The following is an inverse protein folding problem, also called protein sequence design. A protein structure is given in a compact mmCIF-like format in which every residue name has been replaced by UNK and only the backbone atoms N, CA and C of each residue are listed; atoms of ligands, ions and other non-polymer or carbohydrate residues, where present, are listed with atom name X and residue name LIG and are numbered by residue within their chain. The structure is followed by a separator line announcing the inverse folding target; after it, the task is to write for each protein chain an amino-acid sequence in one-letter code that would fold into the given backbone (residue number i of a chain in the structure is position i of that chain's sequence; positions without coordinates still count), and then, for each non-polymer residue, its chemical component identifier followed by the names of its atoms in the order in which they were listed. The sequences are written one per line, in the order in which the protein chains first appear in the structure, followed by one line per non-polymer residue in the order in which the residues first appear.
data_IF_708826429535
#
_entry.id   IF_708826429535
#
_cell.length_a   1.000
_cell.length_b   1.000
_cell.length_c   1.000
_cell.angle_alpha   90.00
_cell.angle_beta   90.00
_cell.angle_gamma   90.00
#
_symmetry.space_group_name_H-M   'P 1'
#
loop_
_entity.id
_entity.type
_entity.pdbx_description
1 polymer ?
#
# COMPACT_ATOMS: atom_id res chain seq x y z
N UNK A 1 30.59 1.38 -43.41
CA UNK A 1 31.41 2.68 -43.86
C UNK A 1 31.11 3.60 -42.83
N UNK A 2 31.61 4.15 -41.87
CA UNK A 2 31.67 5.07 -41.03
C UNK A 2 31.10 5.18 -39.66
N UNK A 3 31.90 4.82 -38.73
CA UNK A 3 33.02 5.21 -37.89
C UNK A 3 32.20 5.71 -36.28
N UNK A 4 32.36 5.26 -35.31
CA UNK A 4 32.39 5.47 -34.03
C UNK A 4 33.21 6.84 -33.33
N UNK A 5 32.56 7.47 -32.74
CA UNK A 5 33.26 8.26 -31.46
C UNK A 5 32.56 8.02 -30.50
N UNK A 6 33.55 7.55 -29.57
CA UNK A 6 32.89 7.47 -28.51
C UNK A 6 33.97 8.90 -27.69
N UNK A 7 33.48 9.90 -26.65
CA UNK A 7 34.00 10.53 -25.71
C UNK A 7 33.96 10.17 -24.05
N UNK A 8 35.61 9.71 -23.77
CA UNK A 8 35.80 9.18 -22.38
C UNK A 8 36.38 11.13 -21.87
N UNK A 9 35.34 11.13 -20.86
CA UNK A 9 35.78 12.57 -20.17
C UNK A 9 36.53 11.88 -18.53
N UNK A 10 38.06 12.15 -18.55
CA UNK A 10 38.88 11.68 -17.27
C UNK A 10 38.66 12.82 -16.12
N UNK A 11 38.64 12.88 -15.26
CA UNK A 11 38.58 13.79 -13.99
C UNK A 11 40.46 13.79 -13.18
N UNK A 12 40.65 14.90 -13.56
CA UNK A 12 41.60 15.40 -13.03
C UNK A 12 41.57 15.56 -11.63
N UNK A 13 42.54 14.79 -10.97
CA UNK A 13 42.70 15.34 -9.38
C UNK A 13 43.73 16.01 -9.06
N UNK A 14 43.31 17.38 -8.29
CA UNK A 14 44.93 17.93 -8.28
C UNK A 14 44.70 17.82 -6.59
N UNK A 15 45.95 17.74 -6.15
CA UNK A 15 46.49 17.54 -4.66
C UNK A 15 47.50 18.79 -4.56
N UNK A 16 47.16 19.69 -3.77
CA UNK A 16 47.90 20.72 -3.07
C UNK A 16 48.59 20.38 -1.94
N UNK A 17 49.81 20.16 -1.93
CA UNK A 17 50.82 20.10 -0.92
C UNK A 17 51.30 21.30 -0.40
N UNK A 18 50.99 22.03 0.68
CA UNK A 18 52.60 23.08 0.92
C UNK A 18 52.63 22.68 2.35
N UNK A 19 54.37 22.55 2.36
CA UNK A 19 55.11 22.18 3.57
C UNK A 19 55.80 24.07 3.52
N UNK A 20 55.52 24.51 4.48
CA UNK A 20 56.29 25.86 5.01
C UNK A 20 57.23 25.20 6.52
N UNK A 21 58.68 24.77 6.27
CA UNK A 21 59.83 25.40 7.20
C UNK A 21 59.86 26.70 7.15
N UNK A 22 60.40 27.23 8.70
CA UNK A 22 60.65 28.22 9.18
C UNK A 22 60.96 28.14 10.32
N UNK A 23 62.47 27.73 10.60
CA UNK A 23 63.00 28.12 12.24
C UNK A 23 62.88 29.51 12.56
N UNK A 24 63.39 30.26 13.48
CA UNK A 24 63.14 31.21 14.71
C UNK A 24 63.56 31.51 15.60
N UNK A 25 64.63 31.40 16.42
CA UNK A 25 65.34 31.85 17.88
C UNK A 25 63.81 32.92 18.54
N UNK A 26 63.76 32.11 19.71
CA UNK A 26 64.18 33.30 20.91
C UNK A 26 63.45 34.42 21.75
N UNK A 27 62.85 33.64 22.70
CA UNK A 27 62.36 35.10 23.50
C UNK A 27 61.31 34.48 24.66
N UNK A 28 62.22 34.77 25.82
CA UNK A 28 61.53 34.33 27.36
C UNK A 28 60.74 35.43 27.70
N UNK A 29 59.75 35.83 27.75
CA UNK A 29 58.39 36.40 28.13
C UNK A 29 57.34 35.62 29.19
N UNK A 30 57.41 35.91 30.54
CA UNK A 30 56.35 34.93 31.60
C UNK A 30 55.32 35.45 31.50
N UNK A 31 54.27 35.48 30.52
CA UNK A 31 53.02 35.95 30.45
C UNK A 31 52.37 34.79 31.42
N UNK A 32 51.18 35.33 32.12
CA UNK A 32 49.77 34.95 33.29
C UNK A 32 49.51 33.56 32.23
N UNK A 33 49.60 32.27 32.48
CA UNK A 33 49.03 31.35 31.60
C UNK A 33 47.62 31.57 31.75
N UNK A 34 47.15 31.26 30.28
CA UNK A 34 45.52 31.49 30.62
C UNK A 34 44.89 29.75 30.42
N UNK A 35 43.53 29.71 31.65
CA UNK A 35 43.58 28.55 31.87
C UNK A 35 42.76 27.72 30.66
N UNK A 36 43.37 26.41 30.48
CA UNK A 36 43.11 25.80 29.18
C UNK A 36 41.70 25.27 29.41
N UNK A 37 40.95 25.61 28.42
CA UNK A 37 39.00 25.34 28.20
C UNK A 37 39.00 24.10 28.72
N UNK A 38 38.70 23.33 30.01
CA UNK A 38 38.10 22.27 30.13
C UNK A 38 37.03 21.73 29.20
N UNK A 39 37.16 20.60 28.64
CA UNK A 39 36.46 19.75 27.81
C UNK A 39 35.42 20.22 28.36
N UNK A 40 34.13 20.34 27.52
CA UNK A 40 32.61 20.78 27.51
C UNK A 40 32.70 19.17 27.35
N UNK A 41 31.28 18.34 28.22
CA UNK A 41 31.07 16.72 28.47
C UNK A 41 30.51 16.69 27.23
N UNK A 42 31.01 15.71 26.03
CA UNK A 42 30.27 15.18 25.28
C UNK A 42 28.71 15.09 25.84
N UNK A 43 27.78 15.71 25.35
CA UNK A 43 25.84 15.17 25.99
C UNK A 43 25.72 13.51 25.81
N UNK A 44 25.39 12.88 26.56
CA UNK A 44 25.53 11.74 26.56
C UNK A 44 24.08 11.57 25.46
N UNK A 45 24.15 10.33 24.57
CA UNK A 45 22.82 10.34 23.80
C UNK A 45 21.56 10.35 25.01
N UNK A 46 20.36 10.94 24.47
CA UNK A 46 19.43 10.85 25.02
C UNK A 46 19.44 9.71 24.44
N UNK A 47 18.46 8.55 25.83
CA UNK A 47 18.07 7.15 25.36
C UNK A 47 16.79 7.12 24.17
N UNK A 48 17.27 6.40 23.20
CA UNK A 48 15.50 6.51 22.50
C UNK A 48 14.72 6.01 23.22
N UNK A 49 13.45 6.42 22.68
CA UNK A 49 12.56 6.38 23.40
C UNK A 49 11.90 4.48 23.24
N UNK A 50 12.05 3.56 23.94
CA UNK A 50 11.40 2.62 23.76
C UNK A 50 10.22 2.32 23.36
N UNK A 51 9.60 1.70 22.31
CA UNK A 51 8.40 1.66 22.14
C UNK A 51 7.75 1.40 23.47
N UNK A 52 6.74 1.76 23.39
CA UNK A 52 6.01 1.75 24.40
C UNK A 52 4.72 1.14 24.53
N UNK A 53 4.50 -0.38 23.61
CA UNK A 53 3.45 -0.74 23.03
C UNK A 53 2.34 -0.85 24.31
N UNK A 54 1.66 -0.49 24.55
CA UNK A 54 0.17 -0.32 25.52
C UNK A 54 -0.57 -1.49 24.83
N UNK A 55 -0.46 -1.86 24.08
CA UNK A 55 -1.29 -2.86 22.74
C UNK A 55 -1.02 -4.20 22.60
N UNK A 56 -1.77 -5.57 22.47
CA UNK A 56 -1.47 -6.87 21.65
C UNK A 56 -2.47 -6.47 20.44
N UNK A 57 -1.82 -7.12 19.57
CA UNK A 57 -2.21 -8.02 18.50
C UNK A 57 -3.01 -9.37 18.52
N UNK A 58 -4.08 -9.21 18.02
CA UNK A 58 -5.37 -10.78 18.39
C UNK A 58 -5.06 -10.89 16.39
N UNK A 59 -5.09 -11.87 16.39
CA UNK A 59 -5.57 -12.65 15.02
C UNK A 59 -7.30 -12.94 14.90
N UNK A 60 -7.69 -11.53 13.95
CA UNK A 60 -9.14 -11.96 14.11
C UNK A 60 -9.46 -12.77 13.18
N UNK A 61 -8.91 -13.52 11.99
CA UNK A 61 -9.20 -14.27 10.85
C UNK A 61 -8.09 -14.17 10.09
N UNK A 62 -7.98 -15.53 9.47
CA UNK A 62 -6.81 -16.64 8.59
C UNK A 62 -5.92 -17.23 9.32
N UNK A 63 -4.66 -16.34 8.88
CA UNK A 63 -3.25 -16.78 9.22
C UNK A 63 -2.40 -15.73 9.38
N UNK A 64 -1.55 -15.66 10.55
CA UNK A 64 -0.72 -14.69 10.48
C UNK A 64 0.70 -14.54 10.11
N UNK A 65 0.98 -15.79 9.68
CA UNK A 65 1.90 -16.08 8.40
C UNK A 65 1.77 -16.67 7.56
N UNK A 66 2.07 -16.21 6.64
CA UNK A 66 1.48 -16.56 4.99
C UNK A 66 1.87 -17.74 4.70
N UNK A 67 0.79 -18.82 4.23
CA UNK A 67 0.69 -20.30 3.94
C UNK A 67 0.14 -20.46 2.85
N UNK A 68 1.44 -20.76 1.79
CA UNK A 68 1.22 -20.81 0.13
C UNK A 68 1.01 -21.91 0.02
N UNK A 69 0.83 -23.38 0.78
CA UNK A 69 0.43 -24.37 0.73
C UNK A 69 -0.81 -24.62 0.89
N UNK A 70 -1.74 -23.40 1.70
CA UNK A 70 -3.17 -23.50 2.04
C UNK A 70 -4.23 -22.16 1.95
N UNK A 71 -3.38 -21.43 0.44
CA UNK A 71 -3.82 -20.75 -0.26
C UNK A 71 -5.13 -20.18 -0.96
N UNK A 72 -5.86 -21.34 -0.59
CA UNK A 72 -7.86 -20.97 -1.53
C UNK A 72 -8.26 -20.52 -0.60
N UNK A 73 -8.83 -19.33 -0.88
CA UNK A 73 -10.01 -19.12 -0.01
C UNK A 73 -10.99 -19.75 0.21
N UNK A 74 -11.05 -19.93 1.23
CA UNK A 74 -12.34 -20.74 2.32
C UNK A 74 -13.32 -19.96 3.16
N UNK A 75 -15.03 -20.03 2.83
CA UNK A 75 -15.48 -19.02 3.93
C UNK A 75 -15.56 -20.21 5.08
N UNK A 76 -15.94 -19.60 6.22
CA UNK A 76 -16.35 -20.34 7.76
C UNK A 76 -16.27 -19.70 9.00
N UNK A 77 -15.68 -20.60 9.43
CA UNK A 77 -15.58 -19.57 11.40
C UNK A 77 -13.93 -18.79 10.48
N UNK A 78 -14.21 -18.04 11.74
CA UNK A 78 -12.82 -16.84 11.57
C UNK A 78 -11.35 -17.48 11.47
N UNK A 79 -11.28 -18.75 12.42
CA UNK A 79 -10.43 -19.18 12.66
C UNK A 79 -10.00 -20.14 11.88
N UNK A 80 -10.60 -20.41 11.17
CA UNK A 80 -10.63 -21.87 9.76
C UNK A 80 -10.67 -20.96 8.57
N UNK A 81 -11.30 -20.21 7.91
CA UNK A 81 -11.17 -18.97 6.97
C UNK A 81 -10.09 -18.68 6.31
N UNK A 82 -10.20 -18.86 5.26
CA UNK A 82 -8.58 -18.84 4.41
C UNK A 82 -8.45 -18.02 3.34
N UNK A 83 -8.11 -17.08 3.21
CA UNK A 83 -7.39 -15.65 1.86
C UNK A 83 -6.43 -16.22 0.71
N UNK A 84 -6.66 -15.83 -0.20
CA UNK A 84 -5.50 -16.17 -0.96
C UNK A 84 -4.43 -14.81 -1.27
N UNK A 85 -5.25 -13.39 -1.10
CA UNK A 85 -4.31 -12.31 -0.60
C UNK A 85 -4.80 -10.90 -0.52
N UNK A 86 -4.58 -10.56 0.39
CA UNK A 86 -5.66 -9.87 1.24
C UNK A 86 -5.31 -8.54 0.82
N UNK A 87 -5.66 -7.19 0.29
CA UNK A 87 -5.28 -5.89 -0.17
C UNK A 87 -5.84 -4.56 0.79
N UNK A 88 -7.25 -5.09 0.96
CA UNK A 88 -7.79 -4.03 1.95
C UNK A 88 -8.45 -4.18 3.14
N UNK A 89 -9.13 -3.38 3.72
CA UNK A 89 -10.06 -3.42 4.84
C UNK A 89 -11.26 -2.11 4.74
N UNK A 90 -12.61 -2.56 4.78
CA UNK A 90 -12.87 -1.41 5.59
C UNK A 90 -13.74 -1.93 6.26
N UNK A 91 -13.92 -1.39 7.43
CA UNK A 91 -14.30 -1.12 8.93
C UNK A 91 -16.16 -0.41 8.78
N UNK A 92 -17.37 -1.29 9.14
CA UNK A 92 -18.41 -0.47 8.58
C UNK A 92 -19.24 -1.40 10.14
N UNK A 93 -19.66 -0.77 11.09
CA UNK A 93 -20.70 -0.99 12.38
C UNK A 93 -19.87 -2.83 12.90
N UNK A 94 -20.40 -3.29 12.37
CA UNK A 94 -20.61 -4.77 13.09
C UNK A 94 -20.12 -6.01 12.09
N UNK A 95 -19.06 -5.14 10.91
CA UNK A 95 -18.83 -5.98 9.87
C UNK A 95 -17.32 -5.57 9.39
N UNK A 96 -16.48 -6.28 8.90
CA UNK A 96 -15.28 -5.79 8.38
C UNK A 96 -15.46 -6.99 6.81
N UNK A 97 -14.82 -5.58 5.79
CA UNK A 97 -14.68 -5.88 4.31
C UNK A 97 -13.95 -5.93 4.09
N UNK A 98 -13.09 -7.14 3.13
CA UNK A 98 -11.77 -6.95 2.70
C UNK A 98 -11.80 -7.34 1.09
N UNK A 99 -10.86 -6.58 0.62
CA UNK A 99 -10.55 -6.81 -0.74
C UNK A 99 -9.54 -8.14 -0.93
N UNK A 100 -9.69 -9.22 -1.94
CA UNK A 100 -9.37 -10.76 -1.86
C UNK A 100 -9.08 -10.46 -3.35
N UNK A 101 -7.85 -10.20 -3.65
CA UNK A 101 -7.23 -10.32 -5.02
C UNK A 101 -7.15 -11.88 -4.98
N UNK A 102 -8.14 -11.99 -6.48
CA UNK A 102 -7.81 -13.36 -7.06
C UNK A 102 -6.76 -13.90 -7.56
N UNK A 103 -6.49 -14.95 -6.88
CA UNK A 103 -4.63 -15.31 -7.93
C UNK A 103 -4.51 -17.14 -6.72
N UNK A 104 -4.35 -17.95 -7.91
CA UNK A 104 -4.17 -18.87 -6.80
C UNK A 104 -2.43 -18.58 -5.83
N UNK A 105 -2.07 -19.23 -5.49
CA UNK A 105 -0.99 -18.85 -4.35
C UNK A 105 -0.02 -18.06 -4.98
N UNK A 106 0.91 -17.49 -3.85
CA UNK A 106 2.03 -16.51 -4.55
C UNK A 106 3.07 -17.45 -5.39
N UNK A 107 2.93 -18.94 -5.39
CA UNK A 107 3.93 -19.16 -6.35
C UNK A 107 2.96 -19.48 -7.55
N UNK A 108 1.74 -19.24 -7.93
CA UNK A 108 1.31 -19.16 -9.31
C UNK A 108 1.26 -17.97 -9.76
N UNK A 109 1.79 -16.97 -8.97
CA UNK A 109 1.99 -15.75 -9.66
C UNK A 109 2.83 -15.88 -10.39
N UNK A 110 4.13 -16.38 -10.51
CA UNK A 110 4.70 -16.62 -11.32
C UNK A 110 4.99 -17.92 -11.96
N UNK A 111 3.60 -18.18 -12.47
CA UNK A 111 3.37 -19.11 -13.74
C UNK A 111 3.90 -20.27 -14.22
N UNK A 112 4.13 -21.00 -13.10
CA UNK A 112 5.21 -22.57 -13.00
C UNK A 112 4.31 -23.81 -12.61
N UNK A 113 3.54 -23.80 -12.11
CA UNK A 113 2.70 -24.85 -11.75
C UNK A 113 1.42 -25.12 -12.96
N UNK A 114 1.42 -26.72 -13.28
CA UNK A 114 0.03 -26.55 -14.15
C UNK A 114 -1.06 -26.96 -13.24
N UNK A 115 -2.01 -26.08 -13.92
CA UNK A 115 -3.59 -26.21 -13.09
C UNK A 115 -3.83 -28.08 -13.08
N UNK A 116 -4.21 -28.23 -12.35
CA UNK A 116 -4.74 -29.38 -11.99
C UNK A 116 -5.65 -29.61 -13.32
N UNK A 117 -5.58 -30.66 -13.86
CA UNK A 117 -5.88 -31.23 -15.13
C UNK A 117 -7.22 -31.39 -14.95
N UNK A 118 -8.28 -31.51 -13.79
CA UNK A 118 -9.10 -32.25 -13.34
C UNK A 118 -10.33 -30.28 -13.31
N UNK A 119 -9.68 -29.16 -13.54
CA UNK A 119 -10.59 -28.48 -13.82
C UNK A 119 -11.19 -27.77 -15.17
N UNK A 120 -12.31 -26.99 -14.80
CA UNK A 120 -12.74 -26.24 -16.42
C UNK A 120 -12.12 -25.09 -16.21
N UNK A 121 -12.28 -24.62 -17.20
CA UNK A 121 -11.41 -23.32 -17.35
C UNK A 121 -12.48 -21.92 -16.50
N UNK A 122 -13.78 -22.62 -16.23
CA UNK A 122 -15.06 -21.59 -15.57
C UNK A 122 -14.92 -21.58 -14.08
N UNK A 123 -14.44 -23.17 -14.06
CA UNK A 123 -13.85 -23.34 -12.11
C UNK A 123 -12.71 -22.64 -12.08
N UNK A 124 -11.53 -22.98 -12.86
CA UNK A 124 -10.68 -21.87 -12.77
C UNK A 124 -10.78 -20.42 -12.55
N UNK A 125 -11.71 -19.61 -13.75
CA UNK A 125 -11.70 -18.62 -13.61
C UNK A 125 -12.67 -17.87 -12.17
N UNK A 126 -13.50 -18.96 -11.92
CA UNK A 126 -14.09 -18.28 -10.70
C UNK A 126 -13.19 -18.53 -8.89
N UNK A 127 -12.43 -19.66 -9.34
CA UNK A 127 -11.30 -19.95 -8.24
C UNK A 127 -10.38 -18.57 -7.70
N UNK A 128 -10.11 -18.49 -8.79
CA UNK A 128 -8.82 -17.11 -8.99
C UNK A 128 -9.62 -15.29 -9.40
N UNK A 129 -11.00 -15.63 -9.67
CA UNK A 129 -11.70 -14.24 -9.40
C UNK A 129 -11.51 -13.52 -7.89
N UNK A 130 -11.05 -11.72 -8.12
CA UNK A 130 -11.11 -11.25 -7.00
C UNK A 130 -12.38 -11.32 -6.41
N UNK A 131 -12.46 -11.43 -4.81
CA UNK A 131 -13.83 -11.16 -4.30
C UNK A 131 -13.75 -10.34 -3.25
N UNK A 132 -15.07 -10.11 -2.70
CA UNK A 132 -14.73 -9.09 -1.34
C UNK A 132 -15.62 -10.00 -0.11
N UNK A 133 -14.76 -10.39 1.06
CA UNK A 133 -14.86 -11.13 1.76
C UNK A 133 -15.62 -9.97 3.04
N UNK A 134 -16.71 -10.44 3.54
CA UNK A 134 -17.21 -10.33 4.86
C UNK A 134 -16.72 -11.12 6.02
N UNK A 135 -16.08 -10.26 7.11
CA UNK A 135 -16.19 -10.97 8.50
C UNK A 135 -17.15 -10.58 9.49
N UNK A 136 -18.26 -10.80 9.84
CA UNK A 136 -19.25 -10.58 10.75
C UNK A 136 -19.35 -11.62 11.83
N UNK A 137 -19.69 -11.47 13.11
CA UNK A 137 -20.17 -12.45 13.83
C UNK A 137 -19.24 -13.79 14.43
N UNK A 138 -17.80 -13.66 14.37
CA UNK A 138 -16.88 -14.87 14.14
C UNK A 138 -16.52 -15.50 12.80
N UNK A 139 -17.15 -14.92 11.62
CA UNK A 139 -17.22 -16.00 10.51
C UNK A 139 -16.98 -15.13 9.33
N UNK A 140 -16.26 -15.68 8.06
CA UNK A 140 -16.20 -14.80 7.12
C UNK A 140 -16.91 -15.52 5.85
N UNK A 141 -17.35 -14.74 5.04
CA UNK A 141 -18.62 -15.08 3.88
C UNK A 141 -18.24 -14.52 2.60
N UNK A 142 -17.84 -14.77 1.45
CA UNK A 142 -18.05 -13.90 0.35
C UNK A 142 -19.19 -13.23 0.13
N UNK A 143 -19.22 -11.62 0.23
CA UNK A 143 -20.11 -10.93 0.13
C UNK A 143 -20.50 -10.81 -1.51
N UNK A 144 -19.25 -10.30 -1.74
CA UNK A 144 -19.33 -10.59 -3.35
C UNK A 144 -17.78 -11.13 -4.40
N UNK A 145 -18.25 -11.93 -5.52
CA UNK A 145 -17.64 -12.76 -6.39
C UNK A 145 -17.65 -11.42 -7.64
N UNK A 146 -16.66 -10.91 -7.85
CA UNK A 146 -16.31 -10.07 -9.30
C UNK A 146 -16.18 -10.86 -10.20
N UNK A 147 -16.30 -12.25 -10.06
CA UNK A 147 -16.96 -13.28 -11.74
C UNK A 147 -18.14 -13.45 -11.58
N UNK A 148 -18.63 -13.11 -13.12
CA UNK A 148 -19.81 -13.04 -13.49
C UNK A 148 -19.67 -14.28 -14.40
N UNK A 149 -20.74 -15.78 -14.33
CA UNK A 149 -20.93 -16.60 -14.97
C UNK A 149 -21.67 -15.94 -15.85
N UNK A 150 -22.71 -15.78 -16.26
CA UNK A 150 -24.11 -15.55 -17.41
C UNK A 150 -23.19 -14.20 -18.08
N UNK A 151 -21.43 -13.78 -17.72
CA UNK A 151 -21.29 -12.76 -18.98
C UNK A 151 -20.49 -14.09 -20.25
N UNK A 152 -20.21 -13.86 -21.51
CA UNK A 152 -19.43 -14.54 -22.44
C UNK A 152 -17.94 -15.04 -21.93
N UNK A 153 -17.77 -16.12 -22.30
CA UNK A 153 -16.53 -16.32 -21.17
C UNK A 153 -15.08 -15.55 -21.90
N UNK A 154 -15.38 -14.64 -22.62
CA UNK A 154 -14.49 -13.29 -22.65
C UNK A 154 -14.77 -11.82 -21.66
N UNK A 155 -15.49 -12.24 -20.86
CA UNK A 155 -16.06 -10.89 -20.05
C UNK A 155 -16.17 -10.83 -18.49
N UNK A 156 -15.54 -12.67 -18.23
CA UNK A 156 -16.58 -13.20 -16.72
C UNK A 156 -15.33 -12.48 -15.46
N UNK A 157 -14.14 -12.23 -15.63
CA UNK A 157 -13.81 -11.37 -14.42
C UNK A 157 -13.59 -9.40 -14.76
N UNK A 158 -14.70 -9.11 -14.03
CA UNK A 158 -15.05 -7.38 -14.46
C UNK A 158 -13.87 -7.20 -13.38
N UNK A 159 -12.94 -6.85 -11.97
CA UNK A 159 -12.43 -6.28 -11.68
C UNK A 159 -11.21 -7.97 -11.12
N UNK A 160 -9.97 -7.34 -11.97
CA UNK A 160 -8.69 -8.03 -11.96
C UNK A 160 -7.52 -8.05 -10.58
N UNK A 161 -7.94 -6.27 -10.62
CA UNK A 161 -6.98 -5.81 -9.46
C UNK A 161 -7.85 -5.09 -8.52
N UNK A 162 -8.30 -5.58 -7.40
CA UNK A 162 -9.11 -3.92 -6.70
C UNK A 162 -7.85 -3.43 -5.85
N UNK A 163 -7.41 -2.24 -6.56
CA UNK A 163 -6.50 -1.40 -6.02
C UNK A 163 -7.09 -0.52 -4.54
N UNK A 164 -8.42 0.11 -5.09
CA UNK A 164 -9.11 0.57 -4.23
C UNK A 164 -10.46 0.00 -3.81
N UNK A 165 -11.05 0.33 -2.67
CA UNK A 165 -12.10 -0.28 -2.13
C UNK A 165 -13.14 0.55 -1.16
N UNK A 166 -14.53 0.99 -1.61
CA UNK A 166 -15.41 1.49 -0.49
C UNK A 166 -16.90 1.18 -1.03
N UNK A 167 -17.38 1.03 0.97
CA UNK A 167 -18.79 0.40 0.77
C UNK A 167 -19.60 1.85 1.34
N UNK A 168 -20.67 1.97 0.46
CA UNK A 168 -21.55 3.21 1.05
C UNK A 168 -22.55 2.66 2.04
N UNK A 169 -22.19 3.30 2.93
CA UNK A 169 -23.34 2.90 3.95
C UNK A 169 -24.91 2.62 3.97
N UNK A 170 -25.28 4.17 2.90
CA UNK A 170 -26.39 4.10 2.57
C UNK A 170 -27.19 3.06 1.58
N UNK A 171 -27.13 2.45 0.83
CA UNK A 171 -27.32 2.05 0.15
C UNK A 171 -26.68 0.48 -0.21
N UNK A 172 -25.28 0.25 1.19
CA UNK A 172 -24.88 -0.97 0.57
C UNK A 172 -23.93 -1.17 -0.35
N UNK A 173 -24.49 -0.55 -1.31
CA UNK A 173 -23.29 -0.42 -2.72
C UNK A 173 -21.96 -0.75 -2.23
N UNK A 174 -21.24 -1.50 -3.52
CA UNK A 174 -19.69 -1.70 -3.59
C UNK A 174 -19.26 -0.67 -4.13
N UNK A 175 -18.22 0.07 -3.83
CA UNK A 175 -17.49 0.63 -5.25
C UNK A 175 -15.94 0.15 -4.87
N UNK A 176 -15.57 -0.05 -6.37
CA UNK A 176 -14.24 -0.55 -6.92
C UNK A 176 -13.65 0.05 -7.70
N UNK A 177 -12.80 0.66 -7.32
CA UNK A 177 -11.16 1.43 -8.06
C UNK A 177 -10.14 0.15 -8.67
N UNK A 178 -9.90 0.20 -9.57
CA UNK A 178 -8.67 -1.06 -10.23
C UNK A 178 -9.20 -1.28 -11.79
N UNK A 179 -8.41 -2.33 -12.36
CA UNK A 179 -8.72 -2.66 -13.66
C UNK A 179 -10.11 -3.71 -13.78
N UNK A 180 -11.04 -3.89 -15.25
CA UNK A 180 -11.52 -4.48 -15.93
C UNK A 180 -10.80 -5.46 -16.73
N UNK A 181 -10.32 -7.02 -16.98
CA UNK A 181 -9.77 -7.29 -17.95
C UNK A 181 -11.69 -7.70 -18.83
N UNK A 182 -11.71 -7.34 -19.89
CA UNK A 182 -12.77 -8.21 -20.42
C UNK A 182 -12.21 -9.21 -21.42
N UNK A 183 -11.09 -9.82 -21.48
CA UNK A 183 -10.76 -11.23 -22.10
C UNK A 183 -9.71 -11.77 -21.01
N UNK A 184 -9.81 -13.20 -20.46
CA UNK A 184 -8.92 -13.84 -19.79
C UNK A 184 -8.70 -14.86 -21.23
N UNK A 185 -7.44 -14.64 -21.75
CA UNK A 185 -7.24 -16.02 -22.25
C UNK A 185 -6.27 -16.76 -21.83
N UNK A 186 -6.81 -17.69 -21.67
CA UNK A 186 -5.93 -18.30 -20.94
C UNK A 186 -4.95 -19.70 -22.08
N UNK A 187 -4.38 -19.53 -22.99
CA UNK A 187 -3.74 -20.10 -23.60
C UNK A 187 -2.47 -20.78 -22.77
N UNK A 188 -2.54 -21.55 -21.84
CA UNK A 188 -1.46 -22.97 -21.72
C UNK A 188 -1.09 -23.87 -22.44
N UNK A 189 -0.09 -23.59 -23.29
CA UNK A 189 0.31 -24.26 -23.49
C UNK A 189 1.41 -24.61 -22.56
N UNK A 190 2.39 -25.81 -22.60
CA UNK A 190 3.69 -26.20 -22.05
C UNK A 190 4.60 -25.20 -22.16
N UNK A 191 5.13 -24.77 -23.63
CA UNK A 191 5.99 -23.94 -24.19
C UNK A 191 5.29 -22.55 -24.55
N UNK A 192 4.32 -21.84 -24.11
CA UNK A 192 3.93 -20.15 -23.82
C UNK A 192 4.71 -19.35 -23.31
N UNK A 193 5.49 -19.17 -23.97
CA UNK A 193 6.56 -18.04 -23.37
C UNK A 193 5.35 -16.31 -22.98
N UNK A 194 6.31 -15.50 -22.49
CA UNK A 194 5.01 -14.43 -21.90
C UNK A 194 4.81 -13.56 -22.81
N UNK A 195 5.64 -13.60 -23.99
CA UNK A 195 5.53 -12.78 -25.39
C UNK A 195 3.84 -13.16 -25.95
N UNK A 196 3.38 -14.45 -25.91
CA UNK A 196 2.21 -14.79 -25.50
C UNK A 196 0.73 -14.11 -25.20
N UNK A 197 0.89 -13.56 -24.19
CA UNK A 197 0.08 -12.62 -23.40
C UNK A 197 -0.03 -11.25 -24.62
N UNK A 198 0.79 -11.02 -25.01
CA UNK A 198 0.48 -10.12 -26.80
C UNK A 198 0.29 -10.37 -27.91
N UNK A 199 -1.69 -10.94 -27.62
CA UNK A 199 -1.74 -11.75 -29.06
C UNK A 199 -1.55 -10.70 -30.64
N UNK A 200 -1.15 -12.02 -30.95
CA UNK A 200 -0.90 -11.92 -32.53
C UNK A 200 -2.17 -10.87 -33.31
N UNK A 201 -3.44 -10.53 -32.63
CA UNK A 201 -4.31 -9.89 -33.08
C UNK A 201 -4.34 -8.61 -32.62
N UNK A 202 -3.23 -7.95 -32.00
CA UNK A 202 -3.38 -6.66 -31.31
C UNK A 202 -4.18 -6.06 -30.25
N UNK A 203 -4.92 -7.33 -29.81
CA UNK A 203 -5.94 -7.19 -28.77
C UNK A 203 -5.46 -6.89 -27.32
N UNK A 204 -4.78 -5.33 -27.46
CA UNK A 204 -4.70 -4.31 -26.17
C UNK A 204 -6.24 -3.86 -25.54
N UNK A 205 -7.29 -4.67 -26.41
CA UNK A 205 -8.07 -3.58 -27.00
C UNK A 205 -8.97 -3.65 -25.25
N UNK A 206 -8.87 -3.86 -24.19
CA UNK A 206 -10.09 -4.50 -23.23
C UNK A 206 -9.72 -4.37 -21.65
N UNK A 207 -8.28 -3.66 -21.61
CA UNK A 207 -8.71 -3.19 -20.24
C UNK A 207 -9.13 -1.78 -19.85
N UNK A 208 -10.13 -1.90 -18.97
CA UNK A 208 -10.88 -0.54 -18.67
C UNK A 208 -10.76 -0.23 -17.04
N UNK A 209 -9.50 0.51 -17.14
CA UNK A 209 -9.21 1.20 -16.03
C UNK A 209 -9.86 2.02 -15.27
N UNK A 210 -10.69 1.88 -14.34
CA UNK A 210 -12.00 2.95 -13.82
C UNK A 210 -12.87 2.40 -12.49
N UNK A 211 -13.66 2.98 -11.83
CA UNK A 211 -14.59 2.88 -10.75
C UNK A 211 -15.81 2.43 -11.25
N UNK A 212 -15.92 1.52 -10.98
CA UNK A 212 -16.94 0.14 -10.44
C UNK A 212 -18.14 0.08 -9.51
N UNK A 213 -19.45 -0.05 -9.52
CA UNK A 213 -19.95 0.28 -8.70
C UNK A 213 -20.91 -1.03 -8.78
N UNK A 214 -21.23 -1.82 -7.83
CA UNK A 214 -21.46 -3.05 -7.67
C UNK A 214 -23.15 -2.70 -6.34
N UNK A 215 -24.03 -3.17 -6.82
CA UNK A 215 -25.50 -3.06 -6.14
C UNK A 215 -26.01 -4.59 -6.04
N UNK A 216 -25.65 -5.26 -4.40
CA UNK A 216 -26.03 -6.72 -4.58
C UNK A 216 -24.78 -7.73 -4.73
N UNK A 217 -24.96 -8.91 -4.76
CA UNK A 217 -24.60 -10.10 -4.68
C UNK A 217 -23.54 -10.53 -6.17
N UNK A 218 -23.73 -9.87 -6.73
CA UNK A 218 -23.33 -10.47 -8.77
C UNK A 218 -22.75 -9.51 -9.13
N UNK A 219 -21.90 -9.40 -9.94
CA UNK A 219 -20.72 -8.47 -10.76
C UNK A 219 -21.57 -8.70 -12.08
N UNK A 220 -22.23 -7.58 -12.65
CA UNK A 220 -23.07 -7.68 -14.32
C UNK A 220 -22.20 -6.84 -15.01
N UNK A 221 -22.59 -6.08 -16.14
CA UNK A 221 -21.77 -5.72 -17.27
C UNK A 221 -21.83 -4.47 -17.04
N UNK A 222 -22.99 -4.08 -16.47
CA UNK A 222 -23.41 -2.40 -16.23
C UNK A 222 -22.61 -1.88 -15.38
N UNK A 223 -21.59 -2.41 -14.28
CA UNK A 223 -21.27 -2.18 -13.22
C UNK A 223 -19.96 -0.86 -13.13
N UNK A 224 -19.79 -0.33 -14.52
CA UNK A 224 -18.35 0.74 -14.37
C UNK A 224 -19.30 2.21 -14.05
N UNK A 225 -19.03 2.43 -13.35
CA UNK A 225 -19.72 3.85 -12.94
C UNK A 225 -18.88 4.97 -14.14
N UNK A 226 -16.98 5.05 -13.69
CA UNK A 226 -16.76 5.95 -14.35
C UNK A 226 -15.35 5.63 -15.09
N UNK A 227 -15.20 5.53 -16.30
CA UNK A 227 -13.90 5.21 -16.78
C UNK A 227 -14.12 4.85 -18.47
N UNK A 228 -13.28 4.70 -19.06
CA UNK A 228 -13.14 4.36 -20.56
C UNK A 228 -13.03 3.12 -21.10
N UNK A 229 -13.90 1.88 -21.84
CA UNK A 229 -13.57 0.97 -22.26
C UNK A 229 -12.85 1.28 -23.21
N UNK A 230 -11.30 0.06 -23.64
CA UNK A 230 -10.62 0.32 -24.19
C UNK A 230 -9.03 0.53 -24.31
N UNK A 231 -8.57 0.77 -24.77
CA UNK A 231 -6.53 1.03 -24.57
C UNK A 231 -6.05 1.68 -23.42
N UNK A 232 -5.33 1.47 -22.09
CA UNK A 232 -5.04 2.48 -21.26
C UNK A 232 -5.31 3.77 -21.65
N UNK A 233 -5.45 4.73 -21.59
CA UNK A 233 -5.29 6.18 -22.33
C UNK A 233 -3.86 6.71 -21.63
N UNK A 234 -2.82 7.33 -22.12
CA UNK A 234 -1.77 8.16 -22.07
C UNK A 234 -1.95 9.28 -21.73
N UNK A 235 -3.30 9.79 -21.14
CA UNK A 235 -3.72 10.82 -20.23
C UNK A 235 -5.16 10.64 -19.31
N UNK A 236 -4.63 11.42 -18.12
CA UNK A 236 -5.90 11.78 -17.75
C UNK A 236 -7.14 12.80 -18.18
N UNK A 237 -8.00 11.98 -18.26
CA UNK A 237 -9.08 12.74 -18.74
C UNK A 237 -10.74 13.09 -17.67
N UNK A 238 -11.04 14.17 -17.39
CA UNK A 238 -11.99 14.42 -16.70
C UNK A 238 -13.38 14.58 -17.62
N UNK A 239 -14.48 13.92 -16.77
CA UNK A 239 -15.95 14.18 -17.32
C UNK A 239 -16.48 12.99 -16.74
N UNK A 240 -17.88 12.68 -17.26
CA UNK A 240 -18.71 11.98 -16.60
C UNK A 240 -18.96 10.32 -17.74
N UNK A 241 -18.82 9.39 -16.64
CA UNK A 241 -19.07 8.41 -16.91
C UNK A 241 -17.88 7.77 -17.82
N UNK A 242 -18.14 7.19 -18.82
CA UNK A 242 -17.31 6.64 -19.95
C UNK A 242 -16.74 8.13 -21.05
N UNK A 243 -16.79 8.97 -20.40
CA UNK A 243 -16.50 10.37 -20.84
C UNK A 243 -14.59 10.45 -19.87
N UNK A 244 -14.89 9.95 -18.98
CA UNK A 244 -13.65 10.04 -18.43
C UNK A 244 -12.52 9.02 -18.18
N UNK A 245 -11.10 9.31 -18.05
CA UNK A 245 -10.04 8.16 -18.51
C UNK A 245 -9.43 8.13 -17.11
N UNK A 246 -9.02 7.37 -17.07
CA UNK A 246 -7.90 6.77 -15.66
C UNK A 246 -6.89 6.19 -15.85
N UNK A 247 -5.56 6.11 -15.72
CA UNK A 247 -4.83 5.45 -15.78
C UNK A 247 -4.43 4.09 -15.33
N UNK A 248 -4.40 4.47 -13.90
CA UNK A 248 -3.84 3.22 -12.69
C UNK A 248 -4.73 3.54 -11.23
N UNK A 249 -6.10 2.97 -11.52
CA UNK A 249 -7.37 3.87 -10.31
C UNK A 249 -6.54 3.46 -9.38
N UNK A 250 -6.68 2.96 -8.16
CA UNK A 250 -6.04 2.36 -6.96
C UNK A 250 -6.43 2.98 -5.49
N UNK A 251 -6.46 2.73 -4.65
CA UNK A 251 -6.97 3.67 -3.26
C UNK A 251 -7.77 4.46 -3.17
N UNK A 252 -9.49 4.03 -2.45
CA UNK A 252 -10.45 4.28 -3.16
C UNK A 252 -11.00 4.43 -1.62
N UNK A 253 -11.33 6.23 -1.32
CA UNK A 253 -11.91 6.12 -0.15
C UNK A 253 -13.48 7.16 -0.44
N UNK A 254 -14.19 7.26 0.61
CA UNK A 254 -15.25 8.25 0.54
C UNK A 254 -15.05 9.20 2.08
N UNK A 255 -15.41 10.47 1.28
CA UNK A 255 -15.96 11.92 2.62
C UNK A 255 -17.36 11.39 2.87
N UNK A 256 -17.63 12.17 4.20
CA UNK A 256 -19.19 12.04 4.68
C UNK A 256 -20.49 12.43 3.86
N UNK A 257 -19.93 13.13 2.33
CA UNK A 257 -21.06 13.07 1.69
C UNK A 257 -21.17 12.54 0.76
N UNK A 258 -20.37 11.43 1.01
CA UNK A 258 -20.40 10.17 -0.31
C UNK A 258 -19.51 10.45 -1.24
N UNK A 259 -18.91 11.55 -1.79
CA UNK A 259 -18.12 12.06 -2.60
C UNK A 259 -17.12 10.86 -2.53
N UNK A 260 -16.57 10.01 -3.33
CA UNK A 260 -15.37 9.02 -3.71
C UNK A 260 -13.90 10.18 -4.14
N UNK A 261 -12.78 9.78 -3.34
CA UNK A 261 -11.92 9.83 -3.90
C UNK A 261 -10.72 8.84 -4.17
N UNK A 262 -10.14 8.77 -5.28
CA UNK A 262 -9.07 8.15 -5.73
C UNK A 262 -7.60 7.96 -6.15
N UNK A 263 -6.62 7.52 -5.79
CA UNK A 263 -5.30 8.32 -6.93
C UNK A 263 -5.43 7.20 -7.69
N UNK A 264 -5.21 8.03 -9.14
CA UNK A 264 -5.28 7.59 -10.10
C UNK A 264 -3.46 7.66 -10.75
N UNK A 265 -2.91 6.91 -11.38
CA UNK A 265 -1.61 7.24 -12.28
C UNK A 265 -0.40 5.88 -11.39
N UNK A 266 0.51 6.14 -11.95
CA UNK A 266 1.84 5.57 -11.04
C UNK A 266 2.76 6.37 -10.80
N UNK A 267 3.69 6.39 -11.64
CA UNK A 267 4.65 7.54 -11.36
C UNK A 267 4.43 8.94 -10.64
N UNK A 268 3.39 9.10 -12.09
CA UNK A 268 2.51 10.79 -11.79
C UNK A 268 1.24 10.15 -11.78
N UNK A 269 0.91 10.49 -9.88
CA UNK A 269 -0.33 10.18 -9.15
C UNK A 269 -0.98 11.48 -9.33
N UNK A 270 -2.39 11.16 -9.19
CA UNK A 270 -2.94 12.31 -9.01
C UNK A 270 -4.54 11.91 -8.14
N UNK A 271 -4.79 12.81 -7.46
CA UNK A 271 -5.93 12.93 -7.12
C UNK A 271 -7.48 12.99 -7.32
N UNK A 272 -7.87 12.17 -7.80
CA UNK A 272 -9.74 12.21 -8.91
C UNK A 272 -10.69 11.91 -7.79
N UNK A 273 -12.00 13.00 -7.83
CA UNK A 273 -12.86 12.86 -7.57
C UNK A 273 -14.00 11.84 -8.38
N UNK A 274 -14.26 11.21 -7.23
CA UNK A 274 -15.68 10.52 -8.22
C UNK A 274 -17.21 11.20 -7.30
N UNK A 275 -17.95 11.68 -8.38
CA UNK A 275 -19.49 11.84 -7.36
C UNK A 275 -20.32 10.57 -7.77
N UNK A 276 -21.58 10.09 -7.02
CA UNK A 276 -22.51 9.30 -7.13
C UNK A 276 -23.07 9.03 -8.72
N UNK A 277 -22.76 10.03 -9.38
CA UNK A 277 -23.51 9.97 -10.94
C UNK A 277 -22.38 10.09 -11.96
N UNK A 278 -21.46 9.59 -11.27
CA UNK A 278 -20.20 9.46 -12.43
C UNK A 278 -19.25 10.42 -12.72
N UNK A 279 -19.45 11.47 -12.59
CA UNK A 279 -18.97 12.97 -12.89
C UNK A 279 -17.40 12.67 -12.14
N UNK A 280 -16.72 12.77 -12.84
CA UNK A 280 -14.74 12.43 -12.19
C UNK A 280 -14.31 13.89 -12.71
N UNK A 281 -13.39 14.20 -11.62
CA UNK A 281 -12.37 15.40 -11.74
C UNK A 281 -11.42 15.76 -10.83
N UNK A 282 -10.28 16.31 -11.48
CA UNK A 282 -8.96 16.30 -10.85
C UNK A 282 -8.99 16.83 -9.98
N UNK A 283 -8.64 16.94 -8.74
CA UNK A 283 -7.97 17.73 -7.68
C UNK A 283 -7.16 18.37 -7.88
N UNK A 284 -6.93 19.55 -7.71
CA UNK A 284 -5.70 20.53 -7.81
C UNK A 284 -4.71 20.73 -6.60
N UNK A 285 -3.37 20.72 -7.22
CA UNK A 285 -2.47 20.77 -6.05
C UNK A 285 -1.88 19.57 -5.37
N UNK A 286 -2.49 18.46 -6.05
CA UNK A 286 -1.85 17.09 -5.61
C UNK A 286 -1.57 15.60 -6.81
N UNK A 287 -0.43 16.35 -7.04
CA UNK A 287 0.52 16.03 -8.19
C UNK A 287 1.49 15.27 -7.67
N UNK A 288 1.94 13.80 -8.30
CA UNK A 288 2.78 13.18 -8.18
C UNK A 288 3.00 12.46 -6.20
N UNK A 289 3.87 11.48 -6.53
CA UNK A 289 4.11 10.20 -5.22
C UNK A 289 3.02 10.38 -4.22
N UNK A 290 1.70 10.45 -4.12
CA UNK A 290 0.89 10.31 -3.53
C UNK A 290 0.85 8.63 -3.09
N UNK A 291 0.81 8.19 -1.97
CA UNK A 291 1.10 7.36 -1.67
C UNK A 291 -0.14 6.53 -1.16
N UNK A 292 -1.03 6.69 -0.32
CA UNK A 292 -2.21 6.39 -0.11
C UNK A 292 -3.06 7.31 0.39
N UNK A 293 -4.37 7.30 0.79
CA UNK A 293 -5.46 8.01 1.07
C UNK A 293 -6.05 7.11 2.40
N UNK A 294 -6.66 7.60 3.19
CA UNK A 294 -7.46 7.74 4.31
C UNK A 294 -9.05 8.28 4.72
N UNK A 295 -9.76 7.58 4.87
CA UNK A 295 -10.80 8.69 5.71
C UNK A 295 -10.67 8.54 7.19
N UNK A 296 -10.89 9.70 7.74
CA UNK A 296 -10.79 9.81 9.72
C UNK A 296 -12.56 9.30 9.70
N UNK A 297 -12.49 9.45 11.00
CA UNK A 297 -14.14 9.00 11.42
C UNK A 297 -15.24 9.69 11.69
N UNK A 298 -14.27 10.89 11.44
CA UNK A 298 -15.55 12.11 10.37
C UNK A 298 -15.86 12.33 9.25
N UNK A 299 -15.03 11.54 8.08
CA UNK A 299 -15.72 11.35 7.11
C UNK A 299 -14.12 12.40 5.99
N UNK A 300 -13.26 13.21 6.68
CA UNK A 300 -12.11 13.64 6.13
C UNK A 300 -11.24 13.03 5.39
N UNK A 301 -11.09 13.32 3.96
CA UNK A 301 -10.15 12.88 3.28
C UNK A 301 -8.84 13.23 3.65
N UNK A 302 -7.76 12.64 4.09
CA UNK A 302 -6.53 12.71 4.10
C UNK A 302 -5.50 11.43 3.51
N UNK A 303 -4.55 12.44 2.55
CA UNK A 303 -3.44 11.71 1.57
C UNK A 303 -1.89 11.62 2.12
N UNK A 304 -1.26 10.72 2.39
CA UNK A 304 0.14 10.63 2.52
C UNK A 304 0.93 10.68 1.17
N UNK A 305 1.76 11.67 0.99
CA UNK A 305 2.96 12.50 0.11
C UNK A 305 3.98 12.02 0.15
N UNK A 306 4.82 11.46 -0.50
CA UNK A 306 6.47 11.01 -0.68
C UNK A 306 7.09 11.94 -1.26
N UNK A 307 7.87 12.78 -0.59
CA UNK A 307 8.65 13.84 -0.92
C UNK A 307 10.50 13.63 -1.31
N UNK A 308 10.87 12.70 -0.43
CA UNK A 308 12.04 11.90 -0.76
C UNK A 308 11.45 10.63 -0.19
N UNK A 309 11.70 9.46 -1.35
CA UNK A 309 12.02 8.22 -1.48
C UNK A 309 12.68 7.33 -0.16
N UNK A 310 11.22 6.96 0.49
CA UNK A 310 11.97 5.95 2.05
C UNK A 310 12.39 6.97 3.51
N UNK A 311 12.45 8.64 2.76
CA UNK A 311 12.76 9.29 4.18
C UNK A 311 11.61 10.41 4.53
N UNK A 312 10.83 10.74 3.69
CA UNK A 312 10.23 12.50 4.09
C UNK A 312 8.90 12.52 3.42
N UNK A 313 7.74 12.32 3.78
CA UNK A 313 6.98 12.41 3.43
C UNK A 313 5.64 13.85 4.08
N UNK A 314 4.67 13.91 3.56
CA UNK A 314 3.55 15.18 3.77
C UNK A 314 2.48 14.34 4.29
N UNK A 315 2.18 14.59 4.90
CA UNK A 315 0.20 13.78 5.86
C UNK A 315 -0.37 15.45 5.53
N UNK A 316 -1.57 15.54 4.25
CA UNK A 316 -2.56 16.59 3.86
C UNK A 316 -3.63 15.53 4.31
N UNK A 317 -4.19 16.79 4.79
CA UNK A 317 -5.82 16.79 4.95
C UNK A 317 -6.37 17.50 3.75
N UNK A 318 -7.21 16.91 3.09
CA UNK A 318 -7.60 17.37 1.81
C UNK A 318 -8.83 18.41 2.25
N UNK A 319 -9.87 18.38 3.15
CA UNK A 319 -11.18 19.23 3.39
C UNK A 319 -10.52 20.68 3.83
N UNK A 320 -9.33 20.88 4.19
CA UNK A 320 -9.14 22.43 4.77
C UNK A 320 -7.77 23.00 4.06
N UNK A 321 -6.68 21.59 3.24
CA UNK A 321 -5.51 22.04 2.63
C UNK A 321 -4.57 22.17 3.77
N UNK A 322 -4.44 21.78 5.06
CA UNK A 322 -3.78 21.80 6.11
C UNK A 322 -2.85 20.25 5.99
N UNK A 323 -1.29 20.72 6.50
CA UNK A 323 -0.33 19.58 6.05
C UNK A 323 0.60 19.50 7.17
N UNK A 324 1.26 18.39 7.23
CA UNK A 324 2.00 17.88 8.64
C UNK A 324 3.41 17.46 7.47
N UNK A 325 4.69 18.12 7.49
CA UNK A 325 5.55 17.40 7.36
C UNK A 325 6.50 17.07 8.26
N UNK A 326 6.99 15.33 8.25
CA UNK A 326 7.76 14.52 8.88
C UNK A 326 8.85 13.59 8.16
N UNK A 327 9.55 13.06 9.00
CA UNK A 327 10.45 12.17 8.42
C UNK A 327 10.39 11.15 9.55
N UNK A 328 10.54 9.54 8.59
CA UNK A 328 11.41 8.58 8.99
C UNK A 328 12.75 9.11 9.29
N UNK A 329 13.10 8.62 10.61
CA UNK A 329 14.62 8.23 10.78
C UNK A 329 15.09 7.14 10.96
N UNK A 330 16.10 6.67 9.32
CA UNK A 330 16.81 5.50 9.45
C UNK A 330 17.38 5.27 11.12
N UNK A 331 17.40 3.90 10.79
CA UNK A 331 17.94 3.34 12.70
C UNK A 331 19.61 4.07 12.60
N UNK A 332 19.91 4.58 12.97
CA UNK A 332 21.25 5.52 13.23
C UNK A 332 22.59 4.16 13.81
N UNK A 333 21.90 2.98 14.40
CA UNK A 333 22.76 1.91 14.89
C UNK A 333 23.41 1.18 13.80
N UNK A 334 24.59 1.74 13.70
CA UNK A 334 25.41 0.95 13.35
C UNK A 334 25.46 0.09 12.10
N UNK A 335 24.36 0.80 10.99
CA UNK A 335 24.48 0.50 9.31
C UNK A 335 25.47 0.68 8.07
N UNK A 336 26.28 0.51 7.75
CA UNK A 336 27.16 1.53 6.83
C UNK A 336 26.47 2.25 5.78
N UNK A 337 24.86 1.96 5.78
CA UNK A 337 23.42 2.55 4.39
C UNK A 337 22.77 2.91 5.39
N UNK A 338 22.07 3.71 5.20
CA UNK A 338 20.82 3.89 5.77
C UNK A 338 20.12 3.52 5.00
N UNK A 339 19.40 2.55 5.35
CA UNK A 339 17.74 1.67 4.70
C UNK A 339 16.85 2.57 4.55
N UNK A 340 16.23 2.83 3.32
CA UNK A 340 15.62 3.24 3.66
C UNK A 340 14.10 2.75 3.56
N UNK A 341 12.95 3.87 4.04
CA UNK A 341 11.74 2.95 4.67
C UNK A 341 10.55 3.51 3.91
N UNK A 342 10.32 2.80 3.00
CA UNK A 342 9.09 2.97 2.25
C UNK A 342 7.66 2.62 3.49
N UNK A 343 6.65 3.58 3.04
CA UNK A 343 5.33 3.10 3.74
C UNK A 343 4.63 2.57 2.54
N UNK A 344 3.85 1.43 3.13
CA UNK A 344 2.82 0.47 2.68
C UNK A 344 1.84 1.22 3.02
N UNK A 345 0.83 1.27 4.03
CA UNK A 345 -0.12 1.85 4.61
C UNK A 345 0.00 3.16 5.35
N UNK A 346 -1.22 3.53 5.79
CA UNK A 346 -1.47 4.42 6.95
C UNK A 346 -2.74 4.81 7.37
N UNK A 347 -3.20 5.12 8.90
CA UNK A 347 -4.82 4.97 8.94
C UNK A 347 -4.51 6.22 9.83
N UNK A 348 -5.37 7.18 10.02
CA UNK A 348 -5.61 8.62 10.79
C UNK A 348 -6.14 7.70 12.19
N UNK A 349 -5.68 8.16 13.09
CA UNK A 349 -5.73 8.03 14.59
C UNK A 349 -5.91 9.16 15.29
N UNK A 350 -6.70 9.60 15.83
CA UNK A 350 -6.94 10.52 16.41
C UNK A 350 -6.83 12.19 16.37
N UNK A 351 -5.66 12.17 16.58
CA UNK A 351 -4.89 13.90 16.17
C UNK A 351 -3.74 13.49 15.18
N UNK A 352 -3.73 11.92 15.09
CA UNK A 352 -2.24 12.02 14.49
C UNK A 352 -2.58 10.79 13.60
N UNK A 353 -1.25 10.08 12.71
CA UNK A 353 -1.63 8.45 11.98
C UNK A 353 -1.00 7.44 12.18
N UNK A 354 -1.37 6.39 11.74
CA UNK A 354 -0.17 4.94 11.87
C UNK A 354 0.26 4.71 10.65
N UNK A 355 1.66 4.14 10.67
CA UNK A 355 1.94 3.97 9.41
C UNK A 355 3.05 2.87 9.62
N UNK A 356 2.64 1.86 8.76
CA UNK A 356 3.48 0.76 8.18
C UNK A 356 4.49 0.54 7.25
N UNK A 357 5.73 0.55 7.98
CA UNK A 357 6.72 1.03 6.50
C UNK A 357 7.66 -0.46 6.74
N UNK A 358 8.51 -0.43 5.54
CA UNK A 358 9.23 -1.83 5.07
C UNK A 358 10.28 -0.93 4.63
N UNK A 359 11.78 -1.97 5.12
CA UNK A 359 12.95 -1.82 4.40
C UNK A 359 13.46 -2.57 3.11
N UNK A 360 12.33 -3.28 2.43
CA UNK A 360 12.80 -4.41 1.71
C UNK A 360 11.41 -4.93 1.05
N UNK A 361 11.13 -4.27 -0.25
CA UNK A 361 9.63 -4.13 -0.81
C UNK A 361 9.22 -6.16 -0.34
N UNK A 362 8.43 -6.11 0.06
CA UNK A 362 7.48 -7.46 0.44
C UNK A 362 7.83 -7.97 1.95
N UNK A 363 9.20 -6.98 2.26
CA UNK A 363 9.40 -7.81 3.32
C UNK A 363 8.61 -7.40 5.14
N UNK A 364 9.12 -7.89 6.14
CA UNK A 364 8.41 -7.22 7.56
C UNK A 364 8.47 -5.88 7.52
N UNK A 365 6.69 -5.74 8.19
CA UNK A 365 6.54 -4.18 8.33
C UNK A 365 6.70 -3.58 10.07
N UNK A 366 7.32 -2.56 10.06
CA UNK A 366 7.41 -1.68 11.37
C UNK A 366 6.52 -0.92 11.04
N UNK A 367 5.50 -0.93 12.20
CA UNK A 367 4.28 0.39 12.74
C UNK A 367 5.57 1.46 13.62
N UNK A 368 5.02 2.68 13.17
CA UNK A 368 4.89 4.23 13.41
C UNK A 368 3.95 4.68 14.08
N UNK A 369 3.41 5.92 14.64
CA UNK A 369 2.80 6.90 15.13
C UNK A 369 3.43 7.90 14.72
N UNK A 370 2.71 8.74 13.93
CA UNK A 370 3.30 10.24 13.66
C UNK A 370 2.04 11.29 14.51
N UNK A 371 2.40 12.05 15.32
CA UNK A 371 2.34 13.11 15.89
C UNK A 371 1.30 13.97 14.99
N UNK A 372 0.48 14.92 15.31
CA UNK A 372 0.06 16.07 14.90
C UNK A 372 1.33 17.14 14.67
N UNK A 373 2.29 16.93 15.80
CA UNK A 373 3.52 18.10 15.39
C UNK A 373 4.42 17.60 14.84
N UNK A 374 4.09 16.22 13.44
CA UNK A 374 5.10 15.50 12.65
C UNK A 374 5.88 14.84 13.25
N UNK A 375 5.77 14.46 14.68
CA UNK A 375 7.23 13.31 15.49
C UNK A 375 6.65 11.91 15.26
N UNK A 376 7.74 11.40 14.59
CA UNK A 376 7.70 9.61 14.27
C UNK A 376 7.71 9.03 15.55
N UNK A 377 7.00 7.72 16.03
CA UNK A 377 7.58 7.18 17.51
C UNK A 377 7.06 6.10 16.99
N UNK A 378 8.48 5.42 16.74
CA UNK A 378 7.77 3.68 16.67
C UNK A 378 6.96 3.14 17.66
N UNK A 379 6.29 1.80 17.32
CA UNK A 379 5.41 1.44 17.63
C UNK A 379 5.59 -0.48 17.44
N UNK A 380 6.10 -0.84 16.89
CA UNK A 380 6.33 -2.32 16.94
C UNK A 380 8.21 -2.40 17.08
N UNK A 381 8.26 -3.34 17.45
CA UNK A 381 10.32 -3.98 17.45
C UNK A 381 10.70 -4.11 15.91
N UNK A 382 11.85 -4.04 15.96
CA UNK A 382 12.96 -4.68 14.98
C UNK A 382 13.55 -6.05 14.89
N UNK A 383 13.05 -6.94 16.00
CA UNK A 383 13.93 -8.47 15.56
C UNK A 383 12.65 -8.98 14.60
N UNK A 384 13.22 -10.23 14.23
CA UNK A 384 12.61 -11.13 13.96
C UNK A 384 11.74 -12.06 14.15
N UNK A 385 10.25 -12.16 14.16
CA UNK A 385 9.70 -13.33 15.21
C UNK A 385 9.74 -14.78 14.82
N UNK A 386 10.27 -15.15 15.38
CA UNK A 386 10.38 -17.07 15.47
C UNK A 386 8.80 -17.56 14.72
N UNK A 387 8.32 -17.87 15.75
CA UNK A 387 6.67 -17.89 15.86
C UNK A 387 5.93 -16.47 15.70
N UNK A 388 4.63 -16.58 15.18
CA UNK A 388 3.28 -15.87 15.25
C UNK A 388 2.71 -14.83 16.31
N UNK A 389 2.92 -16.28 17.49
CA UNK A 389 3.45 -15.66 18.58
C UNK A 389 3.80 -14.83 19.14
N UNK A 390 5.78 -14.63 19.37
CA UNK A 390 6.16 -13.67 19.19
C UNK A 390 5.73 -12.22 19.15
N UNK A 391 5.16 -11.56 17.71
CA UNK A 391 5.30 -10.27 17.60
C UNK A 391 3.23 -10.35 17.87
N UNK A 392 2.16 -11.43 17.90
CA UNK A 392 0.78 -11.09 18.62
C UNK A 392 1.34 -10.55 20.28
N UNK A 393 2.27 -11.02 20.90
CA UNK A 393 2.20 -10.47 22.46
C UNK A 393 3.39 -9.76 22.40
N UNK A 394 3.98 -9.58 22.05
CA UNK A 394 5.36 -8.56 22.42
C UNK A 394 5.79 -7.77 21.10
N UNK A 395 4.61 -7.11 20.54
CA UNK A 395 4.48 -5.98 19.28
C UNK A 395 5.81 -5.16 19.39
N UNK A 396 6.17 -4.92 20.68
CA UNK A 396 7.24 -3.83 21.40
C UNK A 396 8.81 -3.87 20.90
N UNK A 397 8.90 -5.32 20.58
CA UNK A 397 10.27 -6.07 20.10
C UNK A 397 10.15 -6.72 19.05
N UNK A 398 9.57 -7.28 18.30
CA UNK A 398 9.49 -8.14 17.51
C UNK A 398 8.45 -6.93 15.51
N UNK A 399 9.08 -6.93 14.36
CA UNK A 399 8.72 -6.83 13.02
C UNK A 399 6.96 -7.80 13.15
N UNK A 400 6.09 -6.82 12.23
CA UNK A 400 4.90 -7.37 11.82
C UNK A 400 5.60 -8.64 10.15
N UNK A 401 4.57 -9.38 9.75
CA UNK A 401 4.32 -9.61 8.53
C UNK A 401 4.12 -8.45 7.74
N UNK A 402 4.55 -8.28 6.32
CA UNK A 402 4.16 -7.55 5.40
C UNK A 402 2.40 -6.85 5.40
N UNK A 403 2.53 -5.85 6.09
CA UNK A 403 1.10 -4.78 6.38
C UNK A 403 0.56 -4.41 4.33
N UNK A 404 -0.54 -4.97 4.22
CA UNK A 404 -0.76 -5.02 2.61
C UNK A 404 -1.66 -3.35 3.33
N UNK A 405 -2.44 -3.30 4.23
CA UNK A 405 -3.31 -1.89 4.98
C UNK A 405 -3.82 -1.60 6.22
N UNK A 406 -3.88 -0.60 6.83
CA UNK A 406 -4.02 -0.34 7.97
C UNK A 406 -5.39 0.21 7.92
N UNK A 407 -6.45 0.14 8.97
CA UNK A 407 -7.65 1.20 8.91
C UNK A 407 -8.22 1.23 10.84
N UNK A 408 -7.84 2.27 10.97
CA UNK A 408 -8.55 2.34 12.59
C UNK A 408 -10.15 2.69 12.40
N UNK A 409 -11.18 1.64 13.11
CA UNK A 409 -12.11 2.10 13.12
C UNK A 409 -13.27 3.04 13.98
N UNK A 410 -13.92 3.40 13.75
CA UNK A 410 -15.01 3.87 14.42
C UNK A 410 -14.96 2.98 16.07
N UNK A 411 -14.82 2.33 16.18
CA UNK A 411 -15.13 1.25 17.46
C UNK A 411 -13.71 1.40 18.02
N UNK A 412 -12.67 2.50 18.04
CA UNK A 412 -11.63 2.45 18.52
C UNK A 412 -10.21 1.05 18.66
N UNK A 413 -10.62 0.41 17.31
CA UNK A 413 -9.82 -0.70 16.67
C UNK A 413 -8.80 -0.36 15.99
N UNK A 414 -7.50 -0.75 15.87
CA UNK A 414 -6.77 -0.64 14.60
C UNK A 414 -7.18 -2.06 13.67
N UNK A 415 -7.03 -2.10 12.89
CA UNK A 415 -7.27 -3.76 12.16
C UNK A 415 -5.84 -3.27 11.19
N UNK A 416 -5.41 -4.34 11.12
CA UNK A 416 -4.00 -4.54 9.99
C UNK A 416 -4.23 -5.82 9.07
N UNK A 417 -4.06 -5.12 7.90
CA UNK A 417 -4.20 -6.26 6.79
C UNK A 417 -2.78 -7.25 6.73
N UNK A 418 -2.96 -8.27 6.84
CA UNK A 418 -1.52 -9.09 6.15
C UNK A 418 -1.79 -9.66 4.65
N UNK A 419 -1.10 -10.23 4.00
CA UNK A 419 -1.28 -11.20 3.06
C UNK A 419 -2.35 -12.05 3.03
N UNK A 420 -2.63 -13.20 4.01
CA UNK A 420 -3.17 -14.13 4.68
C UNK A 420 -4.32 -13.94 6.18
N UNK A 421 -4.32 -13.15 6.49
CA UNK A 421 -4.64 -12.44 7.96
C UNK A 421 -4.85 -11.05 8.08
N UNK A 422 -5.82 -11.07 9.17
CA UNK A 422 -5.89 -10.01 9.97
C UNK A 422 -5.84 -10.21 11.09
N UNK A 423 -5.10 -9.06 11.63
CA UNK A 423 -5.17 -8.61 12.94
C UNK A 423 -6.06 -7.54 13.61
N UNK A 424 -5.86 -7.55 14.78
CA UNK A 424 -6.59 -6.67 15.51
C UNK A 424 -6.05 -5.75 16.44
N UNK A 425 -5.73 -4.77 16.93
CA UNK A 425 -5.28 -4.19 18.25
C UNK A 425 -6.56 -3.40 18.96
N UNK A 426 -6.74 -4.23 20.08
CA UNK A 426 -8.22 -3.73 20.61
C UNK A 426 -7.98 -2.26 21.35
N UNK A 427 -8.81 -1.06 21.67
CA UNK A 427 -8.74 0.23 22.69
C UNK A 427 -7.12 0.78 21.73
N UNK A 428 -7.21 1.01 20.94
CA UNK A 428 -6.06 1.38 20.06
C UNK A 428 -5.92 3.33 20.21
N UNK A 429 -5.16 3.71 21.17
CA UNK A 429 -4.83 5.17 21.16
C UNK A 429 -3.62 5.90 20.78
#
# INVERSE_FOLDING_TARGET
MATQTSHSFSVLMAAVLAACLAAGCGGSDSGPETPTPTPTPTPTPTPTPQPNAQFKFELLAGVAQADLKHCQPTDGPASEARFSYLERVVVYKDAIYLTETGGACPERRYFSTPVPAAMTPDQEAQQVAPKIRKLSKGRVETALSLYNPDSPARQRAMARYPGGFHRDEKSGAFYVAGYAATRIIYNYGPNSEISDWYDKAGAWNYFVPGIFKYEGNAAGENNLLAGMPGKRPDSFVDGRGKMAQFQAPHDLEADASGLLYVIDGGDDTRIRTISSNGEVKTLDGYRKNIRALDADRQGHIHALEEIVSGSSYVWHRLSDGSKIDFRLRPNEVGELSPRLRTVDAFTVVGDGIVLATHTVTGGPSTLYRVSSQGVATQLTGEQAPATPQDFLEHPEKFRLPPVQHLKYGADGNLYIVLEQGVLIARDFR
#
